data_IF_250683689730
#
_entry.id   IF_250683689730
#
_cell.length_a   1.000
_cell.length_b   1.000
_cell.length_c   1.000
_cell.angle_alpha   90.00
_cell.angle_beta   90.00
_cell.angle_gamma   90.00
#
_symmetry.space_group_name_H-M   'P 1'
#
loop_
_entity.id
_entity.type
_entity.pdbx_description
1 polymer ?
#
# COMPACT_ATOMS: atom_id res chain seq x y z
N UNK A 1 2.74 -13.27 7.19
CA UNK A 1 2.29 -13.18 5.70
C UNK A 1 3.68 -13.00 5.00
N UNK A 2 4.81 -12.67 5.84
CA UNK A 2 6.12 -12.26 5.33
C UNK A 2 6.81 -13.86 4.29
N UNK A 3 7.38 -13.21 3.22
CA UNK A 3 8.05 -13.81 1.93
C UNK A 3 6.39 -14.40 0.97
N UNK A 4 5.62 -14.60 0.78
CA UNK A 4 4.22 -14.64 0.68
C UNK A 4 4.29 -14.09 -0.58
N UNK A 5 3.72 -14.67 -1.31
CA UNK A 5 3.31 -14.26 -3.01
C UNK A 5 1.98 -14.09 -3.19
N UNK A 6 1.51 -13.52 -3.51
CA UNK A 6 0.15 -12.95 -3.31
C UNK A 6 -0.06 -12.05 -5.26
N UNK A 7 0.77 -11.72 -6.04
CA UNK A 7 0.67 -11.41 -7.11
C UNK A 7 -0.24 -11.53 -8.26
N UNK A 8 -0.94 -10.32 -8.24
CA UNK A 8 -2.06 -10.69 -9.12
C UNK A 8 -3.59 -11.05 -8.74
N UNK A 9 -3.07 -10.89 -6.95
CA UNK A 9 -4.17 -11.60 -6.45
C UNK A 9 -5.51 -10.83 -6.17
N UNK A 10 -6.59 -10.93 -6.42
CA UNK A 10 -8.08 -9.98 -5.80
C UNK A 10 -7.79 -10.33 -4.11
N UNK A 11 -7.74 -9.29 -3.27
CA UNK A 11 -8.21 -9.01 -2.39
C UNK A 11 -8.90 -7.61 -2.11
N UNK A 12 -9.95 -7.36 -2.69
CA UNK A 12 -10.35 -6.77 -2.73
C UNK A 12 -11.67 -6.91 -2.03
N UNK A 13 -12.14 -6.02 -0.72
CA UNK A 13 -13.08 -5.96 0.28
C UNK A 13 -12.34 -6.78 1.71
N UNK A 14 -11.06 -6.93 1.00
CA UNK A 14 -10.43 -7.30 2.45
C UNK A 14 -9.89 -6.79 3.95
N UNK A 15 -9.76 -7.36 5.02
CA UNK A 15 -9.51 -6.88 6.22
C UNK A 15 -8.19 -7.08 6.27
N UNK A 16 -7.54 -6.27 6.37
CA UNK A 16 -6.32 -6.53 6.69
C UNK A 16 -5.74 -5.81 8.56
N UNK A 17 -5.59 -6.15 9.67
CA UNK A 17 -5.52 -5.58 10.80
C UNK A 17 -3.96 -6.43 11.35
N UNK A 18 -3.05 -5.37 12.00
CA UNK A 18 -1.70 -5.83 12.18
C UNK A 18 -0.88 -6.77 11.35
N UNK A 19 -1.00 -7.07 10.23
CA UNK A 19 -0.45 -8.33 9.75
C UNK A 19 0.69 -7.92 9.31
N UNK A 20 1.36 -8.85 9.47
CA UNK A 20 3.05 -8.72 9.11
C UNK A 20 3.18 -9.43 7.82
N UNK A 21 3.93 -8.28 6.80
CA UNK A 21 4.01 -8.54 5.55
C UNK A 21 4.79 -8.19 5.06
N UNK A 22 6.18 -8.55 5.56
CA UNK A 22 7.47 -8.03 6.08
C UNK A 22 7.94 -9.03 4.26
N UNK A 23 8.58 -8.29 3.16
CA UNK A 23 8.96 -8.79 2.30
C UNK A 23 8.09 -9.56 1.26
N UNK A 24 7.00 -9.62 1.51
CA UNK A 24 5.71 -10.45 0.22
C UNK A 24 5.39 -9.55 -0.89
N UNK A 25 5.43 -10.50 -2.16
CA UNK A 25 4.91 -9.88 -3.34
C UNK A 25 3.48 -9.75 -3.47
N UNK A 26 3.08 -8.45 -3.50
CA UNK A 26 1.63 -8.10 -3.82
C UNK A 26 1.92 -7.21 -5.10
N UNK A 27 2.61 -7.90 -6.63
CA UNK A 27 2.77 -7.26 -7.80
C UNK A 27 0.93 -7.35 -8.37
N UNK A 28 0.93 -6.06 -8.56
CA UNK A 28 -0.38 -6.08 -9.59
C UNK A 28 -1.91 -6.27 -8.55
N UNK A 29 -1.51 -6.53 -7.46
CA UNK A 29 -2.79 -7.09 -6.60
C UNK A 29 -3.69 -6.03 -6.56
N UNK A 30 -4.91 -6.00 -6.40
CA UNK A 30 -5.88 -5.22 -6.19
C UNK A 30 -6.49 -5.33 -4.42
N UNK A 31 -6.48 -4.50 -4.16
CA UNK A 31 -6.68 -4.03 -2.97
C UNK A 31 -7.79 -3.37 -2.63
N UNK A 32 -8.57 -2.92 -3.88
CA UNK A 32 -9.91 -2.30 -3.79
C UNK A 32 -10.92 -2.51 -2.59
N UNK A 33 -11.30 -1.32 -2.24
CA UNK A 33 -12.39 -1.60 -1.05
C UNK A 33 -11.49 -2.24 0.29
N UNK A 34 -10.29 -2.30 0.57
CA UNK A 34 -9.75 -2.52 1.65
C UNK A 34 -9.50 -2.01 2.71
N UNK A 35 -9.44 -2.32 3.91
CA UNK A 35 -9.03 -2.15 5.03
C UNK A 35 -7.98 -2.36 5.58
N UNK A 36 -6.74 -1.26 5.68
CA UNK A 36 -5.03 -1.87 5.91
C UNK A 36 -4.97 -0.88 7.52
N UNK A 37 -5.55 -1.38 8.41
CA UNK A 37 -4.87 -1.15 9.66
C UNK A 37 -3.88 -1.92 10.57
N UNK A 38 -2.98 -1.10 10.23
CA UNK A 38 -1.48 -1.21 11.07
C UNK A 38 -0.72 -2.89 10.37
N UNK A 39 -0.52 -2.63 8.94
CA UNK A 39 -0.35 -3.39 8.62
C UNK A 39 1.13 -3.16 8.14
N UNK A 40 2.12 -4.11 8.12
CA UNK A 40 3.80 -3.81 8.16
C UNK A 40 3.95 -4.60 6.67
N UNK A 41 4.13 -3.73 5.61
CA UNK A 41 4.87 -3.80 4.26
C UNK A 41 5.89 -3.61 4.38
N UNK A 42 6.94 -3.36 5.11
CA UNK A 42 8.54 -3.38 4.67
C UNK A 42 8.93 -4.38 3.87
N UNK A 43 9.85 -3.70 3.05
CA UNK A 43 10.55 -4.90 1.99
C UNK A 43 9.38 -5.19 0.91
N UNK A 44 8.17 -5.03 1.44
CA UNK A 44 7.20 -5.92 0.35
C UNK A 44 7.17 -5.31 -0.91
N UNK A 45 6.99 -5.92 -2.18
CA UNK A 45 6.71 -5.34 -3.73
C UNK A 45 5.35 -5.11 -3.40
N UNK A 46 5.18 -3.93 -3.51
CA UNK A 46 3.34 -3.37 -4.01
C UNK A 46 3.50 -2.60 -5.40
N UNK A 47 4.52 -3.06 -6.48
CA UNK A 47 4.14 -2.34 -7.73
C UNK A 47 3.43 -2.86 -8.66
N UNK A 48 2.83 -1.91 -8.72
CA UNK A 48 0.95 -2.10 -9.81
C UNK A 48 0.11 -2.53 -8.78
N UNK A 49 0.05 -1.80 -7.74
CA UNK A 49 -1.12 -2.61 -6.89
C UNK A 49 -1.95 -1.43 -7.03
N UNK A 50 -3.38 -2.26 -6.56
CA UNK A 50 -4.68 -0.85 -7.06
C UNK A 50 -4.97 -0.72 -5.71
N UNK A 51 -4.76 0.65 -5.10
CA UNK A 51 -5.23 1.14 -3.88
C UNK A 51 -6.49 1.79 -3.85
N UNK A 52 -8.18 0.86 -4.54
CA UNK A 52 -8.81 2.34 -4.74
C UNK A 52 -9.71 1.70 -3.54
N UNK A 53 -10.32 3.30 -3.25
CA UNK A 53 -11.24 2.96 -1.96
C UNK A 53 -11.46 2.88 -0.47
N UNK A 54 -10.01 3.13 -0.49
CA UNK A 54 -9.36 1.99 0.94
C UNK A 54 -9.12 3.24 1.70
N UNK A 55 -9.05 2.62 3.22
CA UNK A 55 -8.61 2.74 4.23
C UNK A 55 -7.32 3.08 5.10
N UNK A 56 -6.54 2.98 4.97
CA UNK A 56 -4.94 2.96 5.36
C UNK A 56 -4.65 3.66 6.86
N UNK A 57 -4.48 3.37 7.85
CA UNK A 57 -4.18 3.51 8.84
C UNK A 57 -3.20 2.86 10.04
N UNK A 58 -1.93 3.65 10.20
CA UNK A 58 -0.96 3.18 11.17
C UNK A 58 0.01 2.02 10.41
N UNK A 59 -0.12 1.96 8.77
CA UNK A 59 0.39 1.06 8.02
C UNK A 59 1.85 1.72 7.71
N UNK A 60 2.60 0.78 7.73
CA UNK A 60 4.42 1.13 7.22
C UNK A 60 4.89 0.13 5.85
N UNK A 61 5.20 1.37 5.40
CA UNK A 61 5.57 0.88 3.69
C UNK A 61 7.30 1.26 3.95
N UNK A 62 8.53 0.86 4.81
CA UNK A 62 9.63 1.27 5.09
C UNK A 62 10.28 0.04 3.65
N UNK A 63 10.86 0.96 2.92
CA UNK A 63 11.69 0.48 1.71
C UNK A 63 10.69 -0.62 0.81
N UNK A 64 9.28 -0.69 0.87
CA UNK A 64 8.72 -1.03 -0.02
C UNK A 64 8.51 -0.89 -1.67
N UNK A 65 8.66 -1.44 -2.11
CA UNK A 65 8.37 -1.00 -3.63
C UNK A 65 7.10 -0.57 -4.28
N UNK A 66 6.59 0.84 -4.51
CA UNK A 66 5.36 1.16 -5.09
C UNK A 66 5.32 1.91 -6.45
N UNK A 67 6.26 1.67 -7.39
CA UNK A 67 6.64 1.59 -8.65
C UNK A 67 5.63 1.41 -8.92
N UNK A 68 4.48 2.75 -10.03
CA UNK A 68 3.42 2.14 -10.57
C UNK A 68 1.93 1.73 -9.82
N UNK A 69 2.02 2.14 -8.54
CA UNK A 69 1.22 1.94 -7.56
C UNK A 69 -0.10 2.79 -7.54
N UNK A 70 -1.27 2.54 -7.91
CA UNK A 70 -2.66 3.30 -8.07
C UNK A 70 -2.87 3.80 -6.27
N UNK A 71 -3.21 4.90 -6.63
CA UNK A 71 -4.12 5.43 -5.19
C UNK A 71 -4.95 6.57 -5.53
N UNK A 72 -6.50 5.78 -5.68
CA UNK A 72 -7.51 6.22 -5.71
C UNK A 72 -8.32 6.63 -4.66
N UNK A 73 -9.00 7.68 -4.10
CA UNK A 73 -9.72 7.50 -3.39
C UNK A 73 -9.28 6.91 -1.97
N UNK A 74 -8.00 6.99 -1.10
CA UNK A 74 -7.26 6.50 -0.17
C UNK A 74 -7.65 7.47 0.78
N UNK A 75 -8.84 6.84 1.92
CA UNK A 75 -8.58 7.56 2.88
C UNK A 75 -7.09 7.37 3.95
N UNK A 76 -6.59 8.26 3.86
CA UNK A 76 -5.20 8.20 4.86
C UNK A 76 -4.91 9.26 5.81
N UNK A 77 -4.65 8.83 7.21
CA UNK A 77 -4.25 10.26 8.00
C UNK A 77 -3.21 10.89 7.69
N UNK A 78 -2.67 12.65 8.02
CA UNK A 78 -2.12 13.02 7.59
C UNK A 78 -0.64 12.48 8.19
N UNK A 79 -0.32 11.95 9.49
CA UNK A 79 0.83 11.22 9.73
C UNK A 79 1.23 10.51 9.21
N UNK A 80 0.62 9.06 8.62
CA UNK A 80 0.16 8.30 7.50
C UNK A 80 1.00 8.65 6.15
N UNK A 81 -0.07 9.56 5.67
CA UNK A 81 0.57 10.14 4.33
C UNK A 81 2.00 10.45 4.35
N UNK A 82 2.57 11.51 5.78
CA UNK A 82 3.52 12.35 5.61
C UNK A 82 4.63 11.14 5.49
N UNK A 83 4.49 10.08 6.13
CA UNK A 83 5.61 8.47 5.84
C UNK A 83 5.50 7.91 4.82
N UNK A 84 4.69 8.03 4.37
CA UNK A 84 4.22 7.32 2.86
C UNK A 84 4.87 7.90 1.84
N UNK A 85 4.68 9.42 2.41
CA UNK A 85 5.72 10.07 0.94
C UNK A 85 6.69 9.94 1.21
N UNK A 86 7.70 9.80 1.99
CA UNK A 86 8.99 9.45 1.97
C UNK A 86 9.30 8.91 1.14
N UNK A 87 8.91 7.64 0.86
CA UNK A 87 9.15 6.40 0.07
C UNK A 87 9.50 6.93 -1.50
N UNK A 88 10.58 6.62 -2.23
CA UNK A 88 10.90 7.31 -3.32
C UNK A 88 10.44 6.67 -4.92
N UNK A 89 9.98 5.67 -4.21
CA UNK A 89 9.09 4.33 -5.38
C UNK A 89 8.16 4.97 -6.13
N UNK A 90 7.28 5.54 -5.33
CA UNK A 90 6.27 6.73 -5.93
C UNK A 90 6.11 7.33 -6.39
N UNK A 91 5.45 6.73 -7.70
CA UNK A 91 5.04 7.84 -9.05
C UNK A 91 5.34 9.44 -8.91
N UNK A 92 5.36 9.79 -9.63
CA UNK A 92 4.87 11.58 -9.68
C UNK A 92 3.41 11.85 -9.58
N UNK A 93 2.50 11.58 -10.32
CA UNK A 93 1.27 10.92 -10.24
C UNK A 93 0.74 10.73 -9.58
N UNK A 94 1.31 9.52 -8.42
CA UNK A 94 0.89 8.83 -7.66
C UNK A 94 0.86 9.43 -6.00
N UNK A 95 2.60 10.53 -6.03
CA UNK A 95 2.43 11.17 -5.26
C UNK A 95 0.99 12.72 -5.18
N UNK A 96 0.85 13.27 -6.47
CA UNK A 96 -0.03 14.06 -6.48
C UNK A 96 -1.20 13.41 -5.80
N UNK A 97 -1.75 12.15 -6.39
CA UNK A 97 -3.02 11.92 -6.05
C UNK A 97 -3.33 11.59 -4.32
N UNK A 98 -2.44 11.15 -3.79
CA UNK A 98 -1.80 11.23 -2.26
C UNK A 98 -1.89 12.53 -1.96
N UNK A 99 -1.46 13.23 -2.74
CA UNK A 99 -1.27 15.27 -2.09
C UNK A 99 -0.18 15.35 -0.92
N UNK A 100 0.99 14.20 -1.47
CA UNK A 100 2.16 14.31 -0.84
C UNK A 100 2.67 15.78 -1.51
N UNK A 101 3.38 16.98 -0.34
CA UNK A 101 3.85 18.02 -0.75
C UNK A 101 5.18 18.35 -0.09
#
# INVERSE_FOLDING_TARGET
>A
MSDAKFDGADMSEAVMSKAYAVGASFEGTDFSNTVLDRVNFGKANLQRAIFKNIVLSGSTFDNAQLEDAVFEDTIIGYIDLQKLCTNTSISAEGRVELGCR
#
